data_IF_989931597467
#
_entry.id   IF_989931597467
#
_cell.length_a   1.000
_cell.length_b   1.000
_cell.length_c   1.000
_cell.angle_alpha   90.00
_cell.angle_beta   90.00
_cell.angle_gamma   90.00
#
_symmetry.space_group_name_H-M   'P 1'
#
loop_
_entity.id
_entity.type
_entity.pdbx_description
1 polymer ?
#
# COMPACT_ATOMS: atom_id res chain seq x y z
N UNK A 1 21.81 4.60 13.88
CA UNK A 1 22.18 3.15 14.41
C UNK A 1 21.51 2.18 13.63
N UNK A 2 21.64 1.16 13.09
CA UNK A 2 20.41 0.38 12.46
C UNK A 2 20.04 -0.36 13.64
N UNK A 3 18.91 -0.60 13.67
CA UNK A 3 18.96 -1.48 14.84
C UNK A 3 17.33 -1.81 14.82
N UNK A 4 16.67 -3.02 15.51
CA UNK A 4 15.57 -3.39 15.58
C UNK A 4 15.06 -2.29 16.55
N UNK A 5 13.63 -2.32 16.61
CA UNK A 5 12.65 -1.20 17.71
C UNK A 5 11.29 -2.10 18.18
N UNK A 6 11.46 -2.29 19.69
CA UNK A 6 10.16 -3.37 20.38
C UNK A 6 9.22 -1.85 20.13
N UNK A 7 7.88 -2.25 19.75
CA UNK A 7 6.91 -0.69 19.88
C UNK A 7 5.90 -1.41 19.95
N UNK A 8 4.81 -1.13 19.89
CA UNK A 8 2.90 -1.19 20.00
C UNK A 8 2.44 -0.89 18.79
N UNK A 9 1.80 -1.36 18.00
CA UNK A 9 1.25 -1.06 17.04
C UNK A 9 -0.35 -0.82 17.07
N UNK A 10 -0.81 -0.17 16.62
CA UNK A 10 -2.93 -0.23 16.64
C UNK A 10 -3.27 -0.95 15.59
N UNK A 11 -3.90 -1.60 15.98
CA UNK A 11 -4.68 -2.69 15.33
C UNK A 11 -6.45 -2.47 15.50
N UNK A 12 -6.96 -3.03 14.21
CA UNK A 12 -8.67 -3.33 14.71
C UNK A 12 -8.45 -4.09 15.95
N UNK A 13 -9.78 -3.64 17.04
CA UNK A 13 -9.76 -4.09 18.32
C UNK A 13 -10.95 -5.26 17.67
N UNK A 14 -10.20 -6.43 18.33
CA UNK A 14 -11.08 -7.48 18.12
C UNK A 14 -12.68 -7.68 19.07
N UNK A 15 -13.95 -6.84 18.22
CA UNK A 15 -14.96 -6.54 18.63
C UNK A 15 -15.89 -7.37 18.02
N UNK A 16 -16.85 -7.84 18.92
CA UNK A 16 -18.16 -8.17 18.92
C UNK A 16 -19.33 -8.17 17.55
N UNK A 17 -18.99 -6.83 17.82
CA UNK A 17 -19.90 -6.34 16.62
C UNK A 17 -19.63 -6.77 15.32
N UNK A 18 -18.05 -7.00 15.12
CA UNK A 18 -17.85 -7.21 13.58
C UNK A 18 -18.33 -8.58 13.33
N UNK A 19 -18.69 -9.39 14.02
CA UNK A 19 -19.53 -10.48 13.48
C UNK A 19 -20.62 -10.75 12.73
N UNK A 20 -21.10 -9.05 13.02
CA UNK A 20 -22.54 -8.79 12.36
C UNK A 20 -22.10 -7.47 11.51
N UNK A 21 -21.44 -7.10 12.02
CA UNK A 21 -21.36 -5.89 10.93
C UNK A 21 -19.75 -5.39 10.60
N UNK A 22 -19.71 -5.11 9.06
CA UNK A 22 -18.03 -4.86 8.67
C UNK A 22 -17.71 -3.40 9.76
N UNK A 23 -16.64 -4.00 9.83
CA UNK A 23 -15.57 -2.65 10.04
C UNK A 23 -15.62 -1.60 9.23
N UNK A 24 -15.93 -0.31 8.84
CA UNK A 24 -16.46 0.69 8.35
C UNK A 24 -15.68 1.93 8.90
N UNK A 25 -14.51 3.00 8.18
CA UNK A 25 -14.64 4.08 8.28
C UNK A 25 -14.37 4.97 7.17
N UNK A 26 -15.40 5.93 7.07
CA UNK A 26 -15.50 7.21 6.20
C UNK A 26 -14.25 7.97 5.97
N UNK A 27 -13.40 8.19 5.10
CA UNK A 27 -12.37 9.25 5.12
C UNK A 27 -12.80 10.50 3.99
N UNK A 28 -12.10 11.58 4.88
CA UNK A 28 -11.56 12.22 5.93
C UNK A 28 -11.90 12.09 6.98
N UNK A 29 -13.24 12.32 7.00
CA UNK A 29 -13.65 12.66 8.70
C UNK A 29 -13.38 11.63 9.88
N UNK A 30 -12.00 11.65 10.19
CA UNK A 30 -11.76 10.54 11.06
C UNK A 30 -12.39 10.88 12.24
N UNK A 31 -13.64 12.07 12.71
CA UNK A 31 -13.96 12.24 14.40
C UNK A 31 -15.76 11.53 14.10
N UNK A 32 -15.81 10.65 14.61
CA UNK A 32 -17.02 10.14 15.12
C UNK A 32 -18.23 10.63 15.64
N UNK A 33 -18.65 11.79 14.84
CA UNK A 33 -19.81 13.01 15.32
C UNK A 33 -21.42 12.16 14.76
N UNK A 34 -21.10 11.50 13.78
CA UNK A 34 -22.16 10.86 12.64
C UNK A 34 -22.41 9.44 12.65
N UNK A 35 -21.96 8.67 12.93
CA UNK A 35 -22.02 7.42 12.97
C UNK A 35 -21.09 7.20 11.95
N UNK A 36 -19.66 7.84 11.58
CA UNK A 36 -19.12 7.76 10.34
C UNK A 36 -17.89 6.64 10.38
N UNK A 37 -18.09 5.94 11.16
CA UNK A 37 -17.16 4.36 11.44
C UNK A 37 -18.26 3.98 12.71
N UNK A 38 -17.68 2.40 12.34
CA UNK A 38 -17.56 1.80 13.87
C UNK A 38 -16.30 1.26 14.31
N UNK A 39 -15.03 1.37 13.31
CA UNK A 39 -13.76 1.07 13.49
C UNK A 39 -13.48 1.70 15.08
N UNK A 40 -12.65 0.62 15.98
CA UNK A 40 -12.26 0.94 17.16
C UNK A 40 -10.95 0.50 17.22
N UNK A 41 -9.87 1.11 16.86
CA UNK A 41 -8.18 0.97 17.47
C UNK A 41 -8.06 0.36 18.76
N UNK A 42 -6.84 -0.46 18.94
CA UNK A 42 -6.28 -0.61 20.19
C UNK A 42 -5.12 -0.79 19.93
N UNK A 43 -4.40 -0.66 21.11
CA UNK A 43 -2.58 -1.06 20.62
C UNK A 43 -2.65 -2.36 21.15
N UNK A 44 -2.10 -3.47 20.17
CA UNK A 44 -1.51 -4.53 20.18
C UNK A 44 -0.43 -4.93 21.58
N UNK A 45 -0.11 -6.26 21.34
CA UNK A 45 1.35 -6.70 21.89
C UNK A 45 2.59 -6.18 21.85
N UNK A 46 3.29 -5.92 22.06
CA UNK A 46 4.39 -5.80 21.95
C UNK A 46 5.74 -6.71 21.17
N UNK A 47 5.79 -5.71 19.57
CA UNK A 47 6.12 -6.12 18.66
C UNK A 47 7.18 -5.84 18.04
N UNK A 48 8.37 -6.58 17.48
CA UNK A 48 10.04 -5.82 17.08
C UNK A 48 10.08 -6.00 15.33
N UNK A 49 9.83 -4.45 15.18
CA UNK A 49 10.02 -4.14 13.44
C UNK A 49 11.41 -4.02 13.57
N UNK A 50 11.78 -5.50 12.83
CA UNK A 50 13.18 -5.75 12.10
C UNK A 50 14.10 -4.95 10.94
N UNK A 51 14.69 -4.44 11.65
CA UNK A 51 15.70 -3.53 10.71
C UNK A 51 16.48 -4.18 9.24
N UNK A 52 15.60 -3.86 7.88
CA UNK A 52 16.04 -4.29 6.75
C UNK A 52 17.12 -4.52 6.57
N UNK A 53 18.11 -2.89 6.68
CA UNK A 53 19.15 -2.37 5.75
C UNK A 53 20.54 -3.37 6.03
N UNK A 54 20.82 -3.98 4.98
CA UNK A 54 21.94 -4.89 4.80
C UNK A 54 21.71 -6.14 4.19
N UNK A 55 20.17 -6.38 4.54
CA UNK A 55 19.45 -7.92 4.10
C UNK A 55 18.49 -7.96 2.96
N UNK A 56 18.33 -6.38 2.30
CA UNK A 56 17.49 -6.34 1.10
C UNK A 56 17.33 -7.38 -0.18
N UNK A 57 18.42 -8.41 -0.07
CA UNK A 57 18.35 -8.80 -1.31
C UNK A 57 18.06 -10.30 -0.39
N UNK A 58 17.43 -10.53 0.45
CA UNK A 58 16.36 -11.98 1.21
C UNK A 58 14.99 -11.91 1.07
N UNK A 59 14.51 -10.46 0.52
CA UNK A 59 13.38 -10.64 -0.01
C UNK A 59 13.33 -10.54 -1.31
N UNK A 60 11.42 -10.87 -1.80
CA UNK A 60 10.89 -11.56 -2.72
C UNK A 60 9.24 -11.17 -2.54
N UNK A 61 9.12 -10.82 -3.67
CA UNK A 61 7.75 -10.85 -3.80
C UNK A 61 7.06 -11.78 -3.22
N UNK A 62 7.23 -13.03 -3.94
CA UNK A 62 6.60 -14.18 -3.90
C UNK A 62 6.68 -14.91 -2.51
N UNK A 63 8.03 -14.63 -1.92
CA UNK A 63 7.95 -14.89 -0.50
C UNK A 63 8.02 -14.21 0.76
N UNK A 64 7.89 -13.22 0.51
CA UNK A 64 7.81 -11.82 1.56
C UNK A 64 6.99 -11.36 1.60
N UNK A 65 5.83 -10.90 -0.25
CA UNK A 65 5.09 -10.49 -0.26
C UNK A 65 5.73 -8.37 -0.53
N UNK A 66 7.00 -8.55 -0.39
CA UNK A 66 7.31 -7.59 -0.48
C UNK A 66 9.08 -7.72 -1.53
N UNK A 67 9.61 -6.64 -1.92
CA UNK A 67 10.64 -6.44 -2.49
C UNK A 67 11.30 -4.96 -2.81
N UNK A 68 12.83 -5.63 -2.43
CA UNK A 68 13.65 -3.79 -2.36
C UNK A 68 14.27 -3.30 -3.78
N UNK A 69 13.89 -2.47 -4.47
CA UNK A 69 14.76 -2.82 -5.31
C UNK A 69 15.18 -0.76 -5.83
N UNK A 70 16.84 -0.95 -6.52
CA UNK A 70 17.62 0.27 -6.56
C UNK A 70 17.19 0.65 -7.78
N UNK A 71 16.32 1.88 -8.32
CA UNK A 71 15.64 2.27 -9.26
C UNK A 71 15.78 3.71 -9.15
N UNK A 72 17.08 4.23 -9.97
CA UNK A 72 17.25 5.74 -10.23
C UNK A 72 16.44 6.14 -10.96
N UNK A 73 16.21 7.43 -10.96
CA UNK A 73 15.02 8.23 -11.92
C UNK A 73 15.98 9.09 -12.53
N UNK A 74 15.87 9.79 -13.98
CA UNK A 74 16.00 11.19 -13.82
C UNK A 74 14.77 11.97 -13.76
N UNK A 75 13.49 11.54 -13.21
CA UNK A 75 12.36 12.43 -13.10
C UNK A 75 12.41 13.36 -12.42
N UNK A 76 12.48 14.48 -12.18
CA UNK A 76 12.20 15.99 -11.37
C UNK A 76 10.95 16.06 -11.01
N UNK A 77 10.15 16.49 -11.94
CA UNK A 77 9.04 17.31 -12.22
C UNK A 77 7.37 16.39 -10.96
N UNK A 78 8.30 16.23 -10.19
CA UNK A 78 7.21 15.68 -9.24
C UNK A 78 5.92 16.18 -9.32
N UNK A 79 5.73 17.50 -8.65
CA UNK A 79 4.42 18.38 -9.07
C UNK A 79 3.41 18.43 -10.36
N UNK A 80 3.92 17.55 -11.38
CA UNK A 80 3.07 18.10 -12.59
C UNK A 80 2.43 16.22 -12.83
N UNK A 81 1.36 15.70 -12.58
CA UNK A 81 0.71 14.61 -12.48
C UNK A 81 0.52 14.43 -14.33
N UNK A 82 0.84 15.84 -15.46
CA UNK A 82 0.48 14.87 -16.11
C UNK A 82 2.12 14.39 -16.80
N UNK A 83 2.94 15.15 -16.29
CA UNK A 83 4.28 14.83 -16.45
C UNK A 83 4.68 13.40 -15.64
N UNK A 84 4.30 12.82 -14.51
CA UNK A 84 4.12 11.71 -14.29
C UNK A 84 3.55 10.48 -15.04
N UNK A 85 2.59 10.95 -15.10
CA UNK A 85 1.85 9.89 -16.49
C UNK A 85 2.97 9.66 -17.77
N UNK A 86 3.33 10.90 -18.15
CA UNK A 86 3.78 10.84 -19.68
C UNK A 86 5.48 10.29 -19.48
N UNK A 87 5.94 10.44 -18.18
CA UNK A 87 7.49 10.75 -18.02
C UNK A 87 8.14 9.54 -17.51
N UNK A 88 6.99 9.57 -16.05
CA UNK A 88 7.69 8.20 -15.27
C UNK A 88 6.77 7.04 -15.37
N UNK A 89 5.30 7.07 -15.40
CA UNK A 89 4.96 5.77 -15.34
C UNK A 89 5.39 4.54 -16.37
N UNK A 90 6.19 5.27 -17.63
CA UNK A 90 6.47 4.27 -19.13
C UNK A 90 8.29 3.24 -17.85
N UNK A 91 8.71 4.26 -16.86
CA UNK A 91 9.75 3.76 -16.36
C UNK A 91 9.70 3.22 -15.13
N UNK A 92 8.33 3.05 -14.37
CA UNK A 92 7.77 1.77 -13.66
C UNK A 92 7.46 1.10 -14.59
N UNK A 93 6.85 1.08 -15.32
CA UNK A 93 6.38 -0.14 -16.36
C UNK A 93 7.64 -1.10 -16.49
N UNK A 94 8.50 -0.39 -17.12
CA UNK A 94 10.09 -1.13 -17.18
C UNK A 94 10.50 -1.68 -15.62
N UNK A 95 10.67 -1.17 -15.35
CA UNK A 95 10.58 -1.57 -13.76
C UNK A 95 10.06 -2.82 -13.10
N UNK A 96 8.47 -2.90 -13.54
CA UNK A 96 7.73 -3.95 -13.29
C UNK A 96 7.63 -5.23 -14.19
N UNK A 97 8.12 -5.05 -15.43
CA UNK A 97 8.11 -5.95 -16.33
C UNK A 97 9.50 -6.78 -15.86
N UNK A 98 10.52 -6.10 -15.40
CA UNK A 98 11.79 -6.41 -15.13
C UNK A 98 11.75 -7.68 -13.78
N UNK A 99 11.38 -7.14 -12.72
CA UNK A 99 10.54 -7.67 -11.35
C UNK A 99 9.67 -8.35 -11.52
N UNK A 100 8.87 -8.52 -12.49
CA UNK A 100 7.47 -9.50 -11.69
C UNK A 100 7.73 -10.24 -13.63
N UNK A 101 8.18 -11.15 -13.70
CA UNK A 101 8.21 -12.47 -14.38
C UNK A 101 7.00 -12.44 -14.86
N UNK A 102 6.70 -13.15 -16.21
CA UNK A 102 5.17 -13.02 -16.88
C UNK A 102 4.05 -12.32 -17.06
N UNK A 103 4.39 -11.40 -16.53
CA UNK A 103 3.25 -10.29 -16.52
C UNK A 103 2.77 -9.79 -17.74
N UNK A 104 1.48 -10.21 -18.20
CA UNK A 104 0.89 -10.04 -19.62
C UNK A 104 0.44 -8.31 -19.75
N UNK A 105 -0.76 -7.94 -18.60
CA UNK A 105 -0.84 -6.58 -18.65
C UNK A 105 -0.55 -6.28 -17.26
N UNK A 106 -0.27 -4.83 -17.13
CA UNK A 106 0.26 -3.85 -16.43
C UNK A 106 -0.32 -2.21 -16.80
N UNK A 107 -1.65 -2.18 -15.32
CA UNK A 107 -1.87 -1.05 -15.34
C UNK A 107 -1.80 -0.29 -14.02
N UNK A 108 -1.98 1.02 -13.91
CA UNK A 108 -1.30 2.04 -13.46
C UNK A 108 -3.04 2.72 -13.04
N UNK A 109 -3.57 2.33 -11.36
CA UNK A 109 -4.89 3.42 -11.13
C UNK A 109 -5.03 4.29 -10.03
N UNK A 110 -3.36 4.47 -9.54
CA UNK A 110 -3.68 5.26 -8.58
C UNK A 110 -1.90 5.97 -8.46
N UNK A 111 -1.94 6.93 -8.13
CA UNK A 111 -0.85 7.45 -8.08
C UNK A 111 -0.92 8.68 -6.83
N UNK A 112 0.48 8.61 -5.86
CA UNK A 112 -0.03 9.94 -4.98
C UNK A 112 1.45 10.51 -4.57
N UNK A 113 1.42 11.54 -4.30
CA UNK A 113 2.55 12.27 -4.08
C UNK A 113 2.20 13.00 -2.65
N UNK A 114 2.87 12.28 -1.27
CA UNK A 114 2.49 12.46 -0.10
C UNK A 114 3.64 13.78 0.04
N UNK A 115 3.33 14.71 0.90
CA UNK A 115 4.53 15.95 1.43
C UNK A 115 3.93 15.84 3.27
N UNK A 116 4.89 15.96 3.78
CA UNK A 116 5.06 15.87 5.50
C UNK A 116 3.69 16.29 5.87
N UNK A 117 3.64 18.16 5.16
CA UNK A 117 2.70 18.71 5.86
C UNK A 117 1.58 18.02 4.43
N UNK A 118 0.28 18.18 5.54
CA UNK A 118 -1.15 17.91 5.09
C UNK A 118 -1.79 18.10 3.35
N UNK A 119 -0.60 19.10 2.61
CA UNK A 119 -0.66 19.72 1.87
C UNK A 119 -0.37 18.84 0.13
N UNK A 120 0.12 17.53 0.60
CA UNK A 120 -0.06 16.78 -0.92
C UNK A 120 -0.77 16.88 -2.16
N UNK A 121 0.36 16.57 -2.91
CA UNK A 121 -0.40 16.92 -4.49
C UNK A 121 -1.27 16.21 -4.38
N UNK A 122 -2.48 16.15 -5.21
CA UNK A 122 -3.73 15.44 -5.54
C UNK A 122 -3.95 14.96 -7.02
N UNK A 123 -4.14 13.69 -7.72
CA UNK A 123 -4.58 13.38 -8.39
C UNK A 123 -6.22 13.72 -8.79
N UNK A 124 -6.43 14.82 -9.49
CA UNK A 124 -8.02 15.09 -9.68
C UNK A 124 -8.88 14.22 -9.65
N UNK A 125 -10.27 14.05 -8.80
CA UNK A 125 -11.21 13.12 -8.45
C UNK A 125 -10.71 11.72 -7.23
N UNK A 126 -9.20 12.01 -6.82
CA UNK A 126 -8.84 10.95 -5.72
C UNK A 126 -8.93 11.44 -3.91
N UNK A 127 -9.09 10.66 -3.40
CA UNK A 127 -9.82 11.52 -2.21
C UNK A 127 -8.45 11.44 -1.60
N UNK A 128 -8.42 12.24 0.09
CA UNK A 128 -7.42 12.67 0.83
C UNK A 128 -7.37 11.84 1.79
N UNK A 129 -6.48 10.96 1.87
CA UNK A 129 -5.59 10.01 3.15
C UNK A 129 -4.97 10.25 3.42
N UNK A 130 -4.77 10.82 4.86
CA UNK A 130 -3.30 10.74 5.54
C UNK A 130 -2.63 9.15 5.97
N UNK A 131 -1.71 9.64 5.94
CA UNK A 131 -0.14 8.57 6.60
C UNK A 131 -1.14 7.23 7.34
N UNK A 132 -1.43 6.37 7.33
CA UNK A 132 -1.81 4.94 7.63
C UNK A 132 -1.05 4.87 8.86
N UNK A 133 -1.08 5.08 10.46
CA UNK A 133 -0.81 4.79 11.50
C UNK A 133 -1.17 3.77 12.16
N UNK A 134 -2.06 2.74 11.77
CA UNK A 134 -2.84 1.50 12.08
C UNK A 134 -2.12 0.61 10.94
N UNK A 135 -1.95 -0.64 11.97
CA UNK A 135 -1.92 -2.16 10.63
C UNK A 135 -3.45 -1.94 9.98
N UNK A 136 -2.82 -2.29 8.80
CA UNK A 136 -3.74 -2.60 7.88
C UNK A 136 -3.59 -3.32 6.78
N UNK A 137 -4.19 -3.67 5.73
CA UNK A 137 -4.63 -4.30 4.26
C UNK A 137 -5.07 -3.31 3.59
N UNK A 138 -4.61 -2.97 2.53
CA UNK A 138 -4.78 -1.66 1.45
C UNK A 138 -5.63 -2.41 1.01
N UNK A 139 -6.31 -3.65 0.51
CA UNK A 139 -6.83 -4.13 -0.22
C UNK A 139 -7.40 -5.49 0.18
N UNK A 140 -8.66 -6.09 -0.41
CA UNK A 140 -9.09 -7.47 -0.07
C UNK A 140 -9.23 -7.90 -1.25
N UNK A 141 -9.79 -9.32 -1.24
CA UNK A 141 -9.35 -9.85 -2.75
C UNK A 141 -10.72 -9.42 -3.43
N UNK A 142 -11.83 -9.17 -2.53
CA UNK A 142 -13.05 -8.42 -3.32
C UNK A 142 -12.75 -7.10 -3.85
N UNK A 143 -11.94 -6.09 -3.35
CA UNK A 143 -11.77 -5.02 -3.83
C UNK A 143 -10.82 -5.18 -5.22
N UNK A 144 -10.05 -6.13 -4.75
CA UNK A 144 -8.95 -6.19 -6.10
C UNK A 144 -9.49 -6.53 -7.47
N UNK A 145 -10.74 -7.83 -7.18
CA UNK A 145 -11.44 -8.61 -8.32
C UNK A 145 -12.86 -7.36 -8.77
N UNK A 146 -13.00 -6.21 -8.09
CA UNK A 146 -13.70 -5.06 -8.37
C UNK A 146 -13.07 -3.96 -8.76
N UNK A 147 -11.52 -4.12 -8.69
CA UNK A 147 -10.99 -2.69 -8.98
C UNK A 147 -10.50 -3.30 -10.47
N UNK A 148 -10.39 -4.38 -11.07
CA UNK A 148 -9.79 -5.10 -11.84
C UNK A 148 -10.85 -5.31 -13.21
N UNK A 149 -12.06 -5.71 -12.97
CA UNK A 149 -13.63 -5.52 -13.65
C UNK A 149 -13.76 -3.87 -14.01
N UNK A 150 -13.77 -2.76 -13.09
CA UNK A 150 -13.82 -2.02 -13.77
C UNK A 150 -12.93 -0.87 -14.11
N UNK A 151 -11.94 -1.52 -14.33
CA UNK A 151 -10.56 -0.82 -15.25
C UNK A 151 -10.43 -1.53 -16.93
N UNK A 152 -10.82 -3.18 -16.88
CA UNK A 152 -10.99 -3.75 -17.73
C UNK A 152 -11.94 -4.17 -18.87
N UNK A 153 -13.18 -4.43 -18.40
CA UNK A 153 -14.33 -4.10 -18.55
C UNK A 153 -14.55 -5.44 -19.75
N UNK A 154 -14.69 -5.37 -20.81
CA UNK A 154 -14.87 -6.73 -21.31
C UNK A 154 -13.44 -7.87 -21.32
N UNK A 155 -12.43 -7.40 -20.78
CA UNK A 155 -11.00 -8.21 -21.21
C UNK A 155 -11.12 -8.55 -18.82
N UNK A 156 -12.08 -8.09 -18.35
CA UNK A 156 -11.74 -8.94 -17.18
C UNK A 156 -11.70 -10.09 -16.93
N UNK A 157 -12.75 -11.09 -17.29
CA UNK A 157 -12.67 -12.61 -17.43
C UNK A 157 -11.72 -13.34 -18.19
N UNK A 158 -10.88 -12.82 -18.66
CA UNK A 158 -9.55 -13.34 -19.13
C UNK A 158 -8.61 -12.97 -18.58
N UNK A 159 -8.42 -11.71 -18.15
CA UNK A 159 -7.34 -11.41 -17.20
C UNK A 159 -7.36 -12.36 -15.45
N UNK A 160 -8.77 -12.25 -15.34
CA UNK A 160 -8.81 -12.98 -13.88
C UNK A 160 -9.11 -14.56 -14.02
N UNK A 161 -8.55 -15.12 -15.56
CA UNK A 161 -8.68 -16.61 -15.60
C UNK A 161 -7.06 -16.97 -14.91
N UNK A 162 -6.32 -15.65 -15.15
CA UNK A 162 -4.92 -15.68 -14.85
C UNK A 162 -4.29 -15.33 -13.35
N UNK A 163 -3.26 -15.35 -12.94
CA UNK A 163 -2.79 -14.41 -11.65
C UNK A 163 -3.10 -13.09 -11.50
N UNK A 164 -3.82 -12.25 -11.09
CA UNK A 164 -4.22 -10.85 -10.87
C UNK A 164 -3.02 -10.59 -9.67
N UNK A 165 -2.57 -9.26 -9.49
CA UNK A 165 -1.49 -8.88 -8.48
C UNK A 165 -1.73 -7.45 -8.09
N UNK A 166 -2.22 -6.80 -7.06
CA UNK A 166 -1.95 -5.45 -7.01
C UNK A 166 -0.34 -5.34 -6.17
N UNK A 167 -0.05 -4.22 -6.98
CA UNK A 167 1.62 -4.21 -6.47
C UNK A 167 1.90 -2.33 -6.07
N UNK A 168 1.81 -2.05 -4.62
CA UNK A 168 2.05 -0.89 -4.20
C UNK A 168 4.33 -0.37 -4.52
N UNK A 169 4.08 0.62 -4.81
CA UNK A 169 5.10 0.95 -5.27
C UNK A 169 5.81 2.39 -4.40
N UNK A 170 6.82 2.09 -3.34
CA UNK A 170 6.82 3.28 -2.45
C UNK A 170 8.28 3.85 -2.50
N UNK A 171 8.44 4.91 -3.33
CA UNK A 171 9.63 5.58 -3.44
C UNK A 171 9.83 7.01 -2.35
N UNK A 172 10.87 6.76 -1.65
CA UNK A 172 11.82 8.04 -1.68
C UNK A 172 12.04 9.40 -2.43
N UNK A 173 11.53 10.37 -2.84
CA UNK A 173 11.34 11.45 -3.87
C UNK A 173 13.09 12.25 -3.65
N UNK A 174 12.88 13.50 -2.87
CA UNK A 174 13.99 13.94 -2.43
C UNK A 174 15.21 13.59 -1.31
N UNK A 175 14.76 13.06 -0.19
CA UNK A 175 16.12 12.98 0.72
C UNK A 175 15.37 11.48 1.57
N UNK A 176 16.02 10.97 1.90
CA UNK A 176 15.52 9.41 2.86
C UNK A 176 14.55 10.21 3.92
N UNK A 177 13.35 9.53 4.46
CA UNK A 177 12.46 9.70 4.98
C UNK A 177 12.98 9.20 6.62
N UNK A 178 12.86 10.35 7.28
CA UNK A 178 12.97 10.34 8.69
C UNK A 178 11.66 10.33 9.63
N UNK A 179 10.63 10.47 9.11
CA UNK A 179 9.34 10.48 10.09
C UNK A 179 8.96 9.72 9.50
N UNK A 180 7.32 9.38 9.80
CA UNK A 180 6.47 8.08 9.37
C UNK A 180 6.89 7.00 8.43
N UNK A 181 8.02 6.61 9.07
CA UNK A 181 8.73 5.21 8.39
C UNK A 181 7.47 4.10 7.83
N UNK A 182 7.72 3.53 6.62
CA UNK A 182 7.08 2.59 5.94
C UNK A 182 8.00 0.90 7.10
N UNK A 183 6.81 0.27 7.59
CA UNK A 183 6.85 -0.87 8.02
C UNK A 183 6.03 -1.57 7.16
N UNK A 184 6.17 -2.70 6.64
CA UNK A 184 5.83 -4.34 6.25
C UNK A 184 5.56 -5.32 6.91
N UNK A 185 4.55 -6.42 6.83
CA UNK A 185 4.81 -7.59 7.24
C UNK A 185 4.91 -8.31 6.48
N UNK A 186 6.13 -9.13 6.96
CA UNK A 186 6.59 -10.58 6.18
C UNK A 186 5.33 -11.74 5.48
N UNK A 187 4.72 -11.69 4.83
CA UNK A 187 3.73 -12.69 4.14
C UNK A 187 3.83 -13.74 4.61
N UNK A 188 5.01 -14.70 4.23
CA UNK A 188 5.17 -15.89 4.57
C UNK A 188 5.28 -16.38 6.14
N UNK A 189 5.20 -14.93 7.08
CA UNK A 189 4.75 -15.14 8.40
C UNK A 189 3.60 -15.28 8.78
N UNK A 190 2.51 -14.43 8.13
CA UNK A 190 0.96 -14.46 8.10
C UNK A 190 0.54 -15.39 8.60
N UNK A 191 -0.91 -15.79 9.43
CA UNK A 191 -1.79 -16.80 9.97
C UNK A 191 -2.83 -16.64 9.52
N UNK A 192 -3.33 -17.67 9.11
CA UNK A 192 -5.15 -18.24 9.02
C UNK A 192 -5.67 -16.70 9.71
N UNK A 193 -6.24 -15.42 9.87
CA UNK A 193 -7.38 -15.20 10.50
C UNK A 193 -6.42 -14.10 11.06
N UNK A 194 -5.02 -13.45 10.38
CA UNK A 194 -4.51 -12.33 10.65
C UNK A 194 -5.04 -11.08 10.02
N UNK A 195 -6.01 -11.52 8.60
CA UNK A 195 -6.32 -10.30 8.36
C UNK A 195 -7.65 -10.52 8.37
N UNK A 196 -8.71 -9.88 8.18
CA UNK A 196 -10.03 -10.28 8.30
C UNK A 196 -10.87 -9.48 6.49
#
# INVERSE_FOLDING_TARGET
PRRDIKVKLQYLKDDPIYAKEKPLQITPNFADKDNKTNVTLAPGPFETIHDVRGRQEKFSLDGNGFLYVKAPTSFTNWSSQAAIGKDYLPELEVLLRREVEGCDEIMFYDARIRHSDDSGLRVEGLSYNPFAKQVHADNTERSVLAKIRNLTEMKADYLLSGRARIINIWRPIKHPVFDCGLAVVDAGKLQDGDIL
#
